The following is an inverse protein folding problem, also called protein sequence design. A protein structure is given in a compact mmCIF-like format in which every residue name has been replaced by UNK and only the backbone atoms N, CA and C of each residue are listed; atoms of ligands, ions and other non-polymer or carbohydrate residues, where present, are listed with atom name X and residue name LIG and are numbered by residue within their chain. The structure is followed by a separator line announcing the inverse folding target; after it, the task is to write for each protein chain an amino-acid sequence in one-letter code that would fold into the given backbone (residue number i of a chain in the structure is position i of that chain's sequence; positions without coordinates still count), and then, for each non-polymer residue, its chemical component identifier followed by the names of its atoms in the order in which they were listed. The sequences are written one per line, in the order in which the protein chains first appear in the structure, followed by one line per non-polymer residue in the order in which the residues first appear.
data_IF_664685166990
#
_entry.id   IF_664685166990
#
_cell.length_a   1.000
_cell.length_b   1.000
_cell.length_c   1.000
_cell.angle_alpha   90.00
_cell.angle_beta   90.00
_cell.angle_gamma   90.00
#
_symmetry.space_group_name_H-M   'P 1'
#
loop_
_entity.id
_entity.type
_entity.pdbx_description
1 polymer ?
#
# COMPACT_ATOMS: atom_id res chain seq x y z
N UNK A 1 -10.34 -20.70 2.17
CA UNK A 1 -10.66 -20.58 -0.09
C UNK A 1 -9.78 -21.27 -0.30
N UNK A 2 -10.08 -22.04 -1.65
CA UNK A 2 -9.34 -21.66 -2.78
C UNK A 2 -8.30 -20.80 -3.59
N UNK A 3 -7.56 -20.66 -3.78
CA UNK A 3 -6.84 -19.60 -4.37
C UNK A 3 -8.03 -19.41 -6.29
N UNK A 4 -8.13 -20.66 -6.93
CA UNK A 4 -9.58 -19.98 -7.82
C UNK A 4 -10.41 -19.72 -7.39
N UNK A 5 -10.56 -19.77 -6.54
CA UNK A 5 -12.55 -19.15 -6.26
C UNK A 5 -12.34 -18.07 -5.73
N UNK A 6 -11.14 -17.79 -4.62
CA UNK A 6 -10.72 -16.38 -4.50
C UNK A 6 -10.35 -15.08 -5.82
N UNK A 7 -10.17 -15.83 -7.07
CA UNK A 7 -9.82 -14.95 -7.66
C UNK A 7 -11.35 -14.82 -8.48
N UNK A 8 -11.79 -15.93 -8.83
CA UNK A 8 -13.39 -15.77 -9.10
C UNK A 8 -14.06 -14.54 -8.88
N UNK A 9 -13.92 -14.72 -7.35
CA UNK A 9 -14.83 -13.43 -6.36
C UNK A 9 -13.99 -12.27 -6.47
N UNK A 10 -12.90 -12.30 -6.11
CA UNK A 10 -12.08 -11.20 -6.67
C UNK A 10 -12.25 -10.41 -8.30
N UNK A 11 -12.95 -10.88 -8.70
CA UNK A 11 -12.72 -10.36 -10.16
C UNK A 11 -14.12 -9.90 -10.10
N UNK A 12 -14.88 -10.85 -9.72
CA UNK A 12 -15.95 -10.40 -9.63
C UNK A 12 -16.97 -8.80 -8.87
N UNK A 13 -16.19 -9.19 -7.44
CA UNK A 13 -15.87 -7.86 -6.81
C UNK A 13 -15.76 -6.21 -7.52
N UNK A 14 -14.33 -6.82 -8.34
CA UNK A 14 -14.24 -5.45 -9.16
C UNK A 14 -15.06 -4.67 -9.79
N UNK A 15 -15.86 -5.97 -10.77
CA UNK A 15 -16.43 -5.45 -11.82
C UNK A 15 -17.95 -5.00 -11.25
N UNK A 16 -18.09 -5.46 -10.30
CA UNK A 16 -19.57 -4.91 -9.39
C UNK A 16 -19.12 -3.56 -8.43
N UNK A 17 -18.00 -3.13 -8.13
CA UNK A 17 -17.28 -2.11 -7.69
C UNK A 17 -17.14 -0.72 -8.13
N UNK A 18 -16.86 -0.87 -9.65
CA UNK A 18 -16.68 0.17 -11.08
C UNK A 18 -17.68 0.37 -11.64
N UNK A 19 -18.56 1.43 -11.74
CA UNK A 19 -19.50 1.68 -12.23
C UNK A 19 -18.85 2.64 -13.81
N UNK A 20 -18.20 1.77 -14.37
CA UNK A 20 -17.27 2.28 -15.96
C UNK A 20 -17.25 1.03 -16.46
N UNK A 21 -17.22 0.76 -18.32
CA UNK A 21 -16.20 -0.02 -19.00
C UNK A 21 -14.60 -0.90 -18.30
N UNK A 22 -14.56 -1.62 -17.82
CA UNK A 22 -13.29 -2.15 -17.50
C UNK A 22 -12.77 -2.91 -18.96
N UNK A 23 -11.67 -2.45 -19.24
CA UNK A 23 -11.02 -2.77 -20.82
C UNK A 23 -9.79 -3.96 -20.73
N UNK A 24 -8.83 -3.61 -19.60
CA UNK A 24 -8.24 -4.83 -18.96
C UNK A 24 -7.84 -4.95 -17.36
N UNK A 25 -7.45 -6.02 -16.86
CA UNK A 25 -6.93 -5.88 -15.74
C UNK A 25 -5.56 -6.03 -15.77
N UNK A 26 -4.23 -5.82 -15.12
CA UNK A 26 -3.25 -6.34 -15.31
C UNK A 26 -2.28 -6.36 -13.61
N UNK A 27 -1.32 -7.39 -13.90
CA UNK A 27 -0.33 -6.81 -12.59
C UNK A 27 0.19 -5.77 -12.61
N UNK A 28 0.09 -4.77 -11.28
CA UNK A 28 0.67 -3.72 -11.31
C UNK A 28 2.21 -3.91 -10.59
N UNK A 29 2.08 -4.42 -9.38
CA UNK A 29 3.43 -5.04 -8.89
C UNK A 29 3.88 -6.14 -8.15
N UNK A 30 5.14 -6.66 -8.18
CA UNK A 30 5.28 -7.91 -7.41
C UNK A 30 5.84 -7.25 -6.45
N UNK A 31 5.53 -7.28 -5.19
CA UNK A 31 6.25 -7.16 -3.75
C UNK A 31 6.26 -8.14 -3.18
N UNK A 32 7.18 -8.29 -1.93
CA UNK A 32 7.26 -9.53 -0.90
C UNK A 32 6.49 -9.29 -0.27
N UNK A 33 5.39 -9.73 -0.27
CA UNK A 33 4.10 -9.52 0.85
C UNK A 33 2.96 -10.64 -0.04
N UNK A 34 2.18 -10.84 1.20
CA UNK A 34 0.83 -11.13 0.77
C UNK A 34 0.16 -10.46 -0.12
N UNK A 35 -0.20 -9.33 -0.29
CA UNK A 35 -0.50 -8.65 -0.94
C UNK A 35 -0.43 -9.05 -2.75
N UNK A 36 -1.54 -8.94 -3.51
CA UNK A 36 -0.75 -8.70 -4.95
C UNK A 36 -1.83 -7.19 -5.50
N UNK A 37 -1.32 -6.95 -6.13
CA UNK A 37 -1.97 -5.62 -6.96
C UNK A 37 -2.02 -5.58 -8.26
N UNK A 38 -3.68 -5.46 -8.60
CA UNK A 38 -3.69 -5.25 -10.25
C UNK A 38 -4.13 -3.60 -10.43
N UNK A 39 -4.22 -3.69 -11.99
CA UNK A 39 -4.22 -2.20 -12.46
C UNK A 39 -5.31 -2.30 -13.40
N UNK A 40 -6.08 -1.76 -13.15
CA UNK A 40 -7.73 -1.31 -13.55
C UNK A 40 -7.44 -0.33 -14.83
N UNK A 41 -8.03 -0.75 -15.78
CA UNK A 41 -7.68 0.04 -17.21
C UNK A 41 -9.24 0.74 -17.32
N UNK A 42 -9.80 1.18 -17.68
CA UNK A 42 -11.11 1.93 -18.32
C UNK A 42 -10.88 2.34 -19.57
N UNK A 43 -12.25 2.39 -19.72
CA UNK A 43 -12.05 2.61 -21.75
C UNK A 43 -12.20 4.27 -21.89
N UNK A 44 -12.24 5.06 -20.97
CA UNK A 44 -11.89 6.65 -20.68
C UNK A 44 -10.05 6.37 -20.21
N UNK A 45 -9.38 5.31 -20.59
CA UNK A 45 -8.34 5.78 -19.84
C UNK A 45 -7.69 5.85 -18.58
N UNK A 46 -8.80 6.50 -17.59
CA UNK A 46 -8.25 5.83 -16.04
C UNK A 46 -7.86 5.02 -15.91
N UNK A 47 -7.69 4.74 -14.56
CA UNK A 47 -6.77 4.05 -13.99
C UNK A 47 -7.20 3.79 -12.44
N UNK A 48 -6.91 2.61 -11.75
CA UNK A 48 -6.81 2.53 -10.20
C UNK A 48 -6.73 0.90 -10.23
N UNK A 49 -5.89 0.96 -8.92
CA UNK A 49 -5.43 -0.06 -8.29
C UNK A 49 -6.63 -1.21 -7.63
N UNK A 50 -6.74 -1.66 -8.06
CA UNK A 50 -7.29 -3.08 -7.15
C UNK A 50 -6.16 -4.27 -6.49
N UNK A 51 -6.38 -4.58 -4.99
CA UNK A 51 -5.36 -4.56 -3.94
C UNK A 51 -6.02 -6.30 -3.42
N UNK A 52 -5.61 -7.23 -3.91
CA UNK A 52 -5.85 -8.66 -3.17
C UNK A 52 -4.76 -8.63 -1.97
N UNK A 53 -6.02 -8.90 -0.57
CA UNK A 53 -5.00 -8.61 0.91
C UNK A 53 -5.60 -9.47 1.81
N UNK A 54 -5.05 -10.96 1.85
CA UNK A 54 -6.04 -11.94 2.44
C UNK A 54 -6.05 -11.45 3.93
N UNK A 55 -6.67 -11.22 4.85
CA UNK A 55 -7.19 -10.71 5.74
C UNK A 55 -6.16 -11.83 7.13
N UNK A 56 -5.87 -13.03 6.75
CA UNK A 56 -4.97 -14.40 7.40
C UNK A 56 -3.58 -13.68 7.40
N UNK A 57 -3.49 -12.96 7.03
CA UNK A 57 -1.93 -12.29 6.88
C UNK A 57 -1.60 -11.09 6.54
N UNK A 58 -3.09 -10.02 6.33
CA UNK A 58 -2.86 -8.51 6.26
C UNK A 58 -4.01 -7.86 7.30
N UNK A 59 -3.32 -6.66 7.90
CA UNK A 59 -4.58 -6.42 8.65
C UNK A 59 -5.16 -5.17 7.96
N UNK A 60 -6.07 -5.44 7.24
CA UNK A 60 -6.68 -4.52 6.28
C UNK A 60 -7.34 -3.18 7.25
N UNK A 61 -7.93 -3.10 8.45
CA UNK A 61 -8.11 -2.21 8.80
C UNK A 61 -7.37 -1.07 9.42
N UNK A 62 -6.18 -1.56 9.88
CA UNK A 62 -4.93 -0.76 9.99
C UNK A 62 -4.70 0.25 8.88
N UNK A 63 -4.38 -0.83 7.31
CA UNK A 63 -4.23 0.01 6.69
C UNK A 63 -5.11 1.49 6.10
N UNK A 64 -6.40 0.91 6.14
CA UNK A 64 -7.10 1.82 6.38
C UNK A 64 -7.48 2.87 6.88
N UNK A 65 -7.19 2.62 8.49
CA UNK A 65 -6.93 3.78 9.16
C UNK A 65 -5.72 4.43 9.89
N UNK A 66 -4.56 4.10 8.76
CA UNK A 66 -3.05 4.71 8.50
C UNK A 66 -3.59 5.65 7.36
N UNK A 67 -4.14 5.38 6.60
CA UNK A 67 -4.32 6.19 5.15
C UNK A 67 -4.81 7.17 5.54
N UNK A 68 -5.92 6.88 6.50
CA UNK A 68 -7.02 8.11 6.46
C UNK A 68 -6.23 9.16 7.30
N UNK A 69 -5.10 8.57 8.50
CA UNK A 69 -4.42 9.80 9.60
C UNK A 69 -3.63 10.34 8.49
N UNK A 70 -2.66 9.66 7.71
CA UNK A 70 -2.02 10.38 7.10
C UNK A 70 -2.66 11.16 5.99
N UNK A 71 -3.86 10.70 5.33
CA UNK A 71 -4.67 11.98 5.20
C UNK A 71 -4.88 13.70 5.61
N UNK A 72 -5.37 13.25 6.44
CA UNK A 72 -5.86 14.09 7.61
C UNK A 72 -4.79 15.23 7.90
N UNK A 73 -3.50 14.25 8.08
CA UNK A 73 -2.39 15.19 7.80
C UNK A 73 -2.12 16.01 6.97
N UNK A 74 -3.05 15.75 5.51
CA UNK A 74 -2.32 16.31 4.70
C UNK A 74 -0.84 15.69 3.63
N UNK A 75 -1.15 14.41 3.91
CA UNK A 75 -0.15 13.99 3.53
C UNK A 75 -0.54 13.15 2.37
N UNK A 76 -0.14 13.29 0.91
CA UNK A 76 -0.33 12.48 -0.45
C UNK A 76 -0.56 10.59 0.13
N UNK A 77 -1.61 9.87 -0.49
CA UNK A 77 -1.81 8.55 -0.45
C UNK A 77 -3.15 8.28 -0.93
N UNK A 78 -2.74 7.00 -1.37
CA UNK A 78 -3.73 6.58 -2.26
C UNK A 78 -5.24 6.89 -1.59
N UNK A 79 -6.34 6.96 -2.51
CA UNK A 79 -7.51 7.59 -1.91
C UNK A 79 -8.19 5.92 -2.22
N UNK A 80 -8.63 5.73 -1.20
CA UNK A 80 -9.71 4.41 -0.97
C UNK A 80 -11.21 4.74 -1.41
N UNK A 81 -11.17 3.97 -2.56
CA UNK A 81 -12.43 4.05 -3.76
C UNK A 81 -13.33 2.96 -3.17
N UNK A 82 -12.92 1.97 -2.77
CA UNK A 82 -13.88 1.18 -2.52
C UNK A 82 -13.19 -0.06 -1.30
N UNK A 83 -14.09 -0.74 -0.92
CA UNK A 83 -13.54 -1.62 0.44
C UNK A 83 -14.59 -3.06 0.51
N UNK A 84 -14.12 -3.86 0.65
CA UNK A 84 -14.61 -5.76 1.30
C UNK A 84 -13.44 -6.64 2.13
N UNK A 85 -13.31 -5.92 3.58
CA UNK A 85 -13.16 -6.55 4.28
C UNK A 85 -12.47 -8.08 4.48
N UNK A 86 -13.83 -8.09 4.50
CA UNK A 86 -14.17 -9.62 4.68
C UNK A 86 -13.19 -10.59 4.52
N UNK A 87 -13.15 -10.11 2.81
CA UNK A 87 -12.40 -10.76 1.85
C UNK A 87 -10.92 -10.32 2.13
N UNK A 88 -10.33 -8.75 2.02
CA UNK A 88 -9.48 -8.65 2.15
C UNK A 88 -9.52 -7.74 1.06
N UNK A 89 -10.62 -7.83 -0.21
CA UNK A 89 -10.22 -6.52 -1.39
C UNK A 89 -10.41 -5.07 -0.92
N UNK A 90 -9.68 -4.07 -1.71
CA UNK A 90 -9.34 -2.88 -2.06
C UNK A 90 -9.57 -2.59 -3.17
N UNK A 91 -9.86 -1.10 -3.42
CA UNK A 91 -9.87 -0.24 -4.74
C UNK A 91 -9.05 0.87 -4.27
N UNK A 92 -8.19 1.28 -4.84
CA UNK A 92 -7.13 2.44 -4.30
C UNK A 92 -7.13 3.45 -5.49
N UNK A 93 -6.67 4.39 -5.72
CA UNK A 93 -6.30 5.16 -6.45
C UNK A 93 -4.55 4.90 -7.24
N UNK A 94 -5.20 5.18 -8.43
CA UNK A 94 -3.19 4.78 -8.53
C UNK A 94 -2.59 5.70 -8.68
N UNK A 95 -1.51 5.95 -8.07
CA UNK A 95 -0.49 6.60 -8.24
C UNK A 95 1.04 6.63 -9.59
N UNK A 96 0.43 5.70 -10.67
CA UNK A 96 1.40 5.53 -11.68
C UNK A 96 2.43 4.82 -11.47
N UNK A 97 3.37 4.57 -12.57
CA UNK A 97 4.33 3.54 -12.18
C UNK A 97 5.75 4.25 -11.61
N UNK A 98 5.86 6.01 -11.69
CA UNK A 98 7.16 5.95 -11.67
C UNK A 98 7.74 5.82 -10.10
N UNK A 99 8.59 5.01 -9.28
CA UNK A 99 9.21 5.41 -7.86
C UNK A 99 10.13 6.62 -7.81
N UNK A 100 10.07 6.77 -6.70
CA UNK A 100 11.40 7.54 -6.90
C UNK A 100 13.00 7.07 -7.28
N UNK A 101 13.03 5.66 -6.69
CA UNK A 101 14.07 4.73 -6.97
C UNK A 101 13.91 4.82 -8.52
N UNK A 102 13.46 4.58 -9.22
CA UNK A 102 13.16 4.92 -11.10
C UNK A 102 13.70 6.02 -11.62
N UNK A 103 13.23 7.43 -10.98
CA UNK A 103 13.41 8.79 -10.91
C UNK A 103 15.18 9.07 -10.97
N UNK A 104 15.95 8.76 -9.54
CA UNK A 104 16.82 8.46 -9.24
C UNK A 104 17.83 8.15 -10.28
N UNK A 105 17.97 6.63 -10.60
CA UNK A 105 18.55 5.48 -11.96
C UNK A 105 18.31 6.81 -12.93
N UNK A 106 17.39 7.31 -13.38
CA UNK A 106 17.11 7.67 -15.01
C UNK A 106 17.57 8.65 -14.93
N UNK A 107 18.43 9.67 -14.00
CA UNK A 107 18.53 11.52 -13.79
C UNK A 107 19.03 11.62 -12.56
N UNK A 108 20.05 11.57 -12.27
CA UNK A 108 20.80 12.24 -11.07
C UNK A 108 20.48 13.65 -10.87
N UNK A 109 20.33 14.57 -11.78
CA UNK A 109 20.36 15.92 -11.70
C UNK A 109 19.32 16.88 -10.57
N UNK A 110 18.30 15.60 -10.55
CA UNK A 110 17.86 16.27 -9.38
C UNK A 110 17.66 15.47 -7.91
N UNK A 111 18.29 14.65 -7.68
CA UNK A 111 17.97 13.36 -7.28
C UNK A 111 17.96 14.67 -5.13
N UNK A 112 18.33 15.59 -4.86
CA UNK A 112 18.67 16.68 -4.05
C UNK A 112 17.43 16.96 -3.83
N UNK A 113 16.50 17.25 -4.92
CA UNK A 113 14.81 17.81 -4.60
C UNK A 113 14.10 17.00 -4.65
N UNK A 114 14.07 15.58 -4.86
CA UNK A 114 13.63 14.48 -4.16
C UNK A 114 13.86 14.09 -2.98
N UNK A 115 15.27 14.07 -2.31
CA UNK A 115 15.30 13.91 -1.04
C UNK A 115 15.28 14.97 0.31
N UNK A 116 14.59 16.01 -0.50
CA UNK A 116 14.43 17.57 0.19
C UNK A 116 12.95 17.10 -0.04
N UNK A 117 12.11 16.46 -0.81
CA UNK A 117 10.48 16.67 -0.55
C UNK A 117 10.49 15.58 0.29
N UNK A 118 11.06 14.28 0.22
CA UNK A 118 10.82 12.96 1.12
C UNK A 118 11.33 13.50 2.40
N UNK A 119 12.12 14.57 3.11
CA UNK A 119 12.60 14.81 3.90
C UNK A 119 11.53 16.06 4.16
N UNK A 120 11.01 16.69 3.68
CA UNK A 120 9.86 17.69 4.25
C UNK A 120 8.58 16.46 4.69
N UNK A 121 8.08 15.70 4.15
CA UNK A 121 7.35 14.92 4.04
C UNK A 121 7.05 14.14 5.36
N UNK A 122 8.29 13.73 5.84
CA UNK A 122 9.00 12.92 7.38
C UNK A 122 8.78 13.89 8.24
N UNK A 123 8.88 15.53 8.25
CA UNK A 123 8.83 16.80 8.94
C UNK A 123 7.57 17.46 9.26
N UNK A 124 6.60 17.39 8.15
CA UNK A 124 5.37 17.27 8.15
C UNK A 124 4.80 16.04 8.75
N UNK A 125 5.18 15.07 8.95
CA UNK A 125 4.29 13.53 9.56
C UNK A 125 4.67 14.07 11.27
N UNK A 126 6.02 14.53 11.61
CA UNK A 126 6.29 14.27 12.87
C UNK A 126 5.42 15.67 13.29
N UNK A 127 5.40 17.06 12.70
CA UNK A 127 4.67 18.11 13.04
C UNK A 127 3.13 17.63 13.37
N UNK A 128 2.49 16.90 12.65
CA UNK A 128 0.77 16.88 12.26
C UNK A 128 0.77 15.52 13.46
N UNK A 129 1.45 14.57 13.07
CA UNK A 129 1.71 13.72 14.64
C UNK A 129 0.80 14.00 15.79
N UNK A 130 1.36 14.76 16.25
CA UNK A 130 1.20 15.16 17.47
C UNK A 130 0.01 14.57 18.34
N UNK A 131 -1.04 14.91 17.47
CA UNK A 131 -2.79 14.81 17.81
C UNK A 131 -2.93 13.79 17.46
N UNK A 132 -2.58 13.10 16.88
CA UNK A 132 -2.89 11.18 16.05
C UNK A 132 -2.15 10.02 16.91
N UNK A 133 -1.16 10.45 17.78
CA UNK A 133 -0.28 9.81 18.66
C UNK A 133 -1.10 8.39 19.27
N UNK A 134 -2.21 8.89 20.29
CA UNK A 134 -2.83 8.29 21.19
C UNK A 134 -3.68 6.58 20.29
N UNK A 135 -3.81 7.06 19.04
CA UNK A 135 -3.97 6.03 18.30
C UNK A 135 -2.89 4.71 17.49
N UNK A 136 -2.00 5.16 17.88
CA UNK A 136 -1.19 4.17 17.37
C UNK A 136 -0.40 3.51 18.11
N UNK A 137 -0.02 2.22 18.16
CA UNK A 137 1.21 1.80 19.05
C UNK A 137 2.22 2.36 19.39
N UNK A 138 2.91 2.29 20.50
CA UNK A 138 4.64 2.73 20.12
C UNK A 138 5.41 1.73 20.01
N UNK A 139 5.87 2.32 19.03
CA UNK A 139 7.45 1.47 18.97
C UNK A 139 8.16 1.04 20.44
N UNK A 140 7.90 0.67 20.72
CA UNK A 140 8.80 0.42 22.43
C UNK A 140 9.82 -0.98 22.16
N UNK A 141 10.43 -1.05 23.02
CA UNK A 141 11.46 -1.59 23.21
C UNK A 141 11.57 -3.58 23.17
N UNK A 142 10.26 -3.58 23.01
CA UNK A 142 9.86 -4.87 22.72
C UNK A 142 9.64 -5.03 21.36
N UNK A 143 8.97 -4.44 20.60
CA UNK A 143 9.04 -4.01 19.59
C UNK A 143 10.19 -4.09 18.70
N UNK A 144 11.13 -3.38 19.22
CA UNK A 144 12.30 -3.28 18.53
C UNK A 144 13.27 -4.29 18.53
N UNK A 145 13.13 -5.38 19.53
CA UNK A 145 13.74 -6.68 20.00
C UNK A 145 13.02 -7.54 19.39
N UNK A 146 11.96 -7.33 18.93
CA UNK A 146 11.45 -8.32 18.29
C UNK A 146 11.73 -8.82 16.68
N UNK A 147 11.73 -7.29 16.20
CA UNK A 147 12.36 -7.22 14.68
C UNK A 147 14.23 -7.36 14.88
N UNK A 148 14.71 -6.84 15.76
CA UNK A 148 16.15 -7.45 15.58
C UNK A 148 16.32 -9.02 15.81
N UNK A 149 15.65 -9.67 16.81
CA UNK A 149 15.24 -11.10 16.59
C UNK A 149 15.41 -11.84 14.73
N UNK A 150 14.84 -10.82 13.74
CA UNK A 150 14.36 -11.54 12.77
C UNK A 150 15.94 -11.63 11.81
N UNK A 151 16.90 -10.98 12.06
CA UNK A 151 18.25 -11.37 11.73
C UNK A 151 18.78 -13.12 12.38
N UNK A 152 19.03 -13.40 13.81
CA UNK A 152 18.73 -14.46 14.36
C UNK A 152 18.33 -15.35 13.17
N UNK A 153 16.86 -15.38 13.30
CA UNK A 153 16.17 -16.21 12.70
C UNK A 153 16.29 -16.63 12.01
N UNK A 154 16.40 -15.70 10.65
CA UNK A 154 16.54 -15.57 9.26
C UNK A 154 17.36 -15.88 8.88
N UNK A 155 18.79 -15.23 9.18
CA UNK A 155 20.13 -15.34 9.04
C UNK A 155 21.08 -16.09 9.64
N UNK A 156 20.95 -16.38 10.68
CA UNK A 156 21.79 -17.25 11.17
C UNK A 156 21.35 -19.04 11.24
N UNK A 157 20.28 -19.41 11.30
CA UNK A 157 19.47 -20.27 11.34
C UNK A 157 19.86 -20.95 9.59
N UNK A 158 20.32 -20.23 8.95
CA UNK A 158 20.53 -20.64 7.62
C UNK A 158 22.11 -21.12 6.89
N UNK A 159 22.29 -21.01 8.30
CA UNK A 159 24.27 -21.45 8.13
C UNK A 159 24.04 -22.80 8.84
#
# INVERSE_FOLDING_TARGET
MKQSERNILFKSWIENSIDAMITRIEPASSDASFRSYYRIILNNEDTFIAVDSPPEHENNRQFLRIAQILNDMGIAVPKIIDSELNHGFLIISDLGNNTMLDKLTSNNQHSSDYYKKAVSLISKMQHSGVSSHSELPLYDKDMMLDEMKLFVYWYCKLE
#
